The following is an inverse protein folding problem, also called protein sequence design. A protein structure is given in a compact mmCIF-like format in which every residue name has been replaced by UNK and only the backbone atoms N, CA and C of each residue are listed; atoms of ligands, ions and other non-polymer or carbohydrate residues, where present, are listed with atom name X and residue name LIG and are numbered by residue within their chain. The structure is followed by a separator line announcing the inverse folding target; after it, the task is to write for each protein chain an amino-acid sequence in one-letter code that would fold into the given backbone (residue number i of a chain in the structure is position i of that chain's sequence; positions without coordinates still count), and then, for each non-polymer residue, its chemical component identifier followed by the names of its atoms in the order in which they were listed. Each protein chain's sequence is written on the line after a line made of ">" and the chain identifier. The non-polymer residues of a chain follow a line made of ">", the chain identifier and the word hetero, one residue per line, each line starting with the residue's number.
data_IF_997040609691
#
_entry.id   IF_997040609691
#
_cell.length_a   1.000
_cell.length_b   1.000
_cell.length_c   1.000
_cell.angle_alpha   90.00
_cell.angle_beta   90.00
_cell.angle_gamma   90.00
#
_symmetry.space_group_name_H-M   'P 1'
#
loop_
_entity.id
_entity.type
_entity.pdbx_description
1 polymer ?
#
# COMPACT_ATOMS: atom_id res chain seq x y z
N UNK A 1 -7.37 -15.24 4.45
CA UNK A 1 -6.78 -14.74 5.13
C UNK A 1 -5.16 -14.94 4.96
N UNK A 2 -4.53 -16.29 4.67
CA UNK A 2 -3.30 -16.43 4.31
C UNK A 2 -2.58 -15.45 3.47
N UNK A 3 -3.31 -15.20 2.21
CA UNK A 3 -3.33 -14.53 0.98
C UNK A 3 -3.23 -12.60 1.08
N UNK A 4 -3.92 -12.37 1.88
CA UNK A 4 -4.40 -10.82 2.68
C UNK A 4 -3.26 -10.55 3.71
N UNK A 5 -2.98 -11.48 4.51
CA UNK A 5 -1.70 -11.35 5.27
C UNK A 5 -0.37 -11.12 4.31
N UNK A 6 -0.12 -11.81 3.27
CA UNK A 6 1.22 -11.63 2.91
C UNK A 6 1.43 -10.60 2.05
N UNK A 7 0.42 -10.94 1.22
CA UNK A 7 0.69 -10.00 -0.01
C UNK A 7 -0.59 -8.47 0.43
N UNK A 8 -1.63 -8.60 1.17
CA UNK A 8 -2.02 -7.22 1.08
C UNK A 8 -1.09 -6.12 1.75
N UNK A 9 -1.41 -7.17 3.09
CA UNK A 9 -0.63 -6.43 4.58
C UNK A 9 1.07 -6.60 4.11
N UNK A 10 1.32 -7.44 3.99
CA UNK A 10 2.86 -7.72 3.79
C UNK A 10 3.60 -6.94 3.11
N UNK A 11 3.35 -7.33 1.63
CA UNK A 11 3.90 -6.67 0.65
C UNK A 11 3.85 -5.50 0.09
N UNK A 12 2.90 -4.68 0.58
CA UNK A 12 2.11 -4.24 0.26
C UNK A 12 1.58 -2.88 1.56
N UNK A 13 0.86 -3.44 1.99
CA UNK A 13 0.10 -1.88 2.92
C UNK A 13 1.18 -1.61 4.19
N UNK A 14 1.88 -2.70 4.78
CA UNK A 14 2.59 -2.43 5.43
C UNK A 14 4.00 -1.59 5.32
N UNK A 15 4.19 -2.02 4.22
CA UNK A 15 5.31 -1.43 3.95
C UNK A 15 4.92 0.47 3.50
N UNK A 16 4.19 0.59 3.06
CA UNK A 16 3.47 2.21 2.39
C UNK A 16 3.65 3.34 3.51
N UNK A 17 3.06 2.44 4.45
CA UNK A 17 2.53 2.99 6.23
C UNK A 17 4.30 3.57 6.72
N UNK A 18 5.19 2.53 6.81
CA UNK A 18 6.04 2.71 7.72
C UNK A 18 7.05 3.77 8.25
N UNK A 19 7.15 4.41 6.82
CA UNK A 19 7.40 5.96 7.27
C UNK A 19 6.43 6.88 7.63
N UNK A 20 5.16 7.15 7.84
CA UNK A 20 4.36 7.50 8.50
C UNK A 20 4.45 6.59 9.48
N UNK A 21 4.55 6.10 9.70
CA UNK A 21 3.90 5.29 10.82
C UNK A 21 5.22 5.53 12.46
N UNK A 22 7.17 5.51 11.62
CA UNK A 22 8.01 6.04 12.98
C UNK A 22 8.11 7.40 12.53
N UNK A 23 7.46 8.51 11.73
CA UNK A 23 8.49 9.75 11.60
C UNK A 23 7.50 10.72 11.72
N UNK A 24 6.11 10.37 11.47
CA UNK A 24 5.20 11.74 11.53
C UNK A 24 5.15 11.73 13.22
N UNK A 25 4.44 12.86 13.57
CA UNK A 25 4.00 12.84 15.01
C UNK A 25 3.16 12.25 15.47
N UNK A 26 2.94 12.23 16.57
CA UNK A 26 2.05 11.09 17.41
C UNK A 26 0.66 11.81 16.97
N UNK A 27 0.53 12.79 16.81
CA UNK A 27 -1.01 13.48 16.62
C UNK A 27 -1.34 14.18 15.71
N UNK A 28 -0.56 13.46 14.35
CA UNK A 28 -0.76 14.37 12.97
C UNK A 28 -1.62 13.46 12.50
N UNK A 29 -2.39 13.89 11.62
CA UNK A 29 -3.66 12.99 10.93
C UNK A 29 -3.13 11.79 10.10
N UNK A 30 -1.73 12.47 9.34
CA UNK A 30 -1.39 11.09 8.39
C UNK A 30 -1.22 10.23 9.32
N UNK A 31 -0.45 9.86 10.94
CA UNK A 31 -0.24 8.92 11.71
C UNK A 31 -1.63 8.26 11.90
N UNK A 32 -2.38 9.34 12.28
CA UNK A 32 -4.03 8.66 13.04
C UNK A 32 -4.51 8.07 11.83
N UNK A 33 -4.92 8.14 10.67
CA UNK A 33 -5.13 7.60 9.89
C UNK A 33 -4.77 6.04 9.70
N UNK A 34 -3.38 6.56 9.40
CA UNK A 34 -3.03 4.90 9.35
C UNK A 34 -3.53 3.96 10.26
N UNK A 35 -2.79 4.57 11.94
CA UNK A 35 -3.62 3.53 12.84
C UNK A 35 -5.06 3.26 12.97
N UNK A 36 -5.91 4.25 12.23
CA UNK A 36 -7.63 4.17 12.55
C UNK A 36 -7.66 3.02 11.48
N UNK A 37 -6.91 3.17 10.24
CA UNK A 37 -7.17 1.65 9.59
C UNK A 37 -6.89 0.39 10.02
N UNK A 38 -5.31 0.30 10.67
CA UNK A 38 -4.63 -0.70 11.61
C UNK A 38 -5.72 -1.35 12.22
N UNK A 39 -6.72 -0.20 12.95
CA UNK A 39 -7.29 -0.78 14.23
C UNK A 39 -8.18 -1.74 13.74
N UNK A 40 -9.00 -1.24 12.66
CA UNK A 40 -10.61 -1.70 11.87
C UNK A 40 -9.77 -3.36 11.17
N UNK A 41 -8.70 -2.98 10.81
CA UNK A 41 -7.86 -4.29 10.31
C UNK A 41 -7.36 -5.41 11.29
N UNK A 42 -6.95 -5.24 12.74
CA UNK A 42 -6.82 -6.07 13.51
C UNK A 42 -8.31 -6.50 13.93
N UNK A 43 -8.83 -5.86 14.79
CA UNK A 43 -10.14 -6.06 14.89
C UNK A 43 -10.83 -7.08 14.13
N UNK A 44 -11.16 -7.26 12.51
CA UNK A 44 -11.95 -7.78 12.26
C UNK A 44 -10.69 -9.12 12.13
N UNK A 45 -9.43 -8.84 11.83
CA UNK A 45 -8.54 -10.35 11.76
C UNK A 45 -8.31 -10.94 12.92
N UNK A 46 -8.20 -10.31 13.93
CA UNK A 46 -8.38 -11.20 14.83
C UNK A 46 -9.27 -12.33 15.50
N UNK A 47 -10.76 -11.70 15.20
CA UNK A 47 -11.95 -12.30 15.25
C UNK A 47 -12.01 -13.71 14.42
N UNK A 48 -11.40 -12.87 12.72
CA UNK A 48 -11.90 -14.48 11.58
C UNK A 48 -10.70 -15.16 11.86
N UNK A 49 -9.60 -14.85 11.99
CA UNK A 49 -8.42 -16.03 12.77
C UNK A 49 -9.21 -16.54 13.97
N UNK A 50 -9.86 -16.38 14.88
CA UNK A 50 -10.43 -17.54 16.01
C UNK A 50 -11.04 -18.90 15.85
N UNK A 51 -11.78 -19.11 14.83
CA UNK A 51 -12.41 -20.66 14.70
C UNK A 51 -10.81 -21.48 14.18
N UNK A 52 -10.02 -20.82 14.06
CA UNK A 52 -8.78 -21.70 12.96
C UNK A 52 -7.41 -21.39 14.10
N UNK A 53 -7.49 -20.69 14.67
CA UNK A 53 -5.70 -20.13 15.26
C UNK A 53 -6.38 -19.59 16.51
N UNK A 54 -7.48 -20.52 17.16
CA UNK A 54 -7.75 -20.01 18.28
C UNK A 54 -6.98 -19.42 20.03
N UNK A 55 -5.90 -20.14 20.22
CA UNK A 55 -4.63 -19.81 21.06
C UNK A 55 -4.17 -18.28 20.76
N UNK A 56 -3.80 -18.39 19.73
CA UNK A 56 -2.67 -17.02 18.85
C UNK A 56 -3.65 -15.74 19.23
N UNK A 57 -5.29 -16.08 18.40
CA UNK A 57 -6.14 -14.94 18.56
C UNK A 57 -6.40 -14.70 19.77
N UNK A 58 -7.16 -15.65 20.73
CA UNK A 58 -7.01 -14.99 21.93
C UNK A 58 -5.74 -14.28 22.55
N UNK A 59 -4.57 -14.58 22.32
CA UNK A 59 -3.41 -13.69 23.00
C UNK A 59 -3.39 -12.51 22.46
N UNK A 60 -3.51 -12.37 21.18
CA UNK A 60 -3.68 -11.48 20.62
C UNK A 60 -4.99 -10.03 20.53
N UNK A 61 -5.96 -10.96 21.13
CA UNK A 61 -7.04 -10.28 21.76
C UNK A 61 -6.49 -8.95 23.21
N UNK A 62 -6.29 -9.88 23.93
CA UNK A 62 -5.65 -9.04 25.42
C UNK A 62 -4.68 -7.64 24.81
N UNK A 63 -3.92 -7.95 23.74
CA UNK A 63 -2.94 -6.71 23.63
C UNK A 63 -3.95 -5.48 22.39
N UNK A 64 -4.77 -5.78 21.79
CA UNK A 64 -5.58 -4.75 21.28
C UNK A 64 -6.10 -4.02 21.77
N UNK A 65 -6.03 -2.30 21.30
CA UNK A 65 -6.08 -1.58 22.21
C UNK A 65 -7.72 -1.07 22.72
N UNK A 66 -8.22 -0.42 23.47
CA UNK A 66 -9.28 -0.21 24.36
C UNK A 66 -10.59 -1.14 25.16
N UNK A 67 -11.30 -1.09 25.62
CA UNK A 67 -12.06 -1.77 26.28
C UNK A 67 -12.44 -3.04 25.36
N UNK A 68 -12.54 -4.22 26.17
CA UNK A 68 -12.37 -5.42 25.45
C UNK A 68 -13.36 -6.52 26.75
N UNK A 69 -13.80 -7.41 25.86
CA UNK A 69 -14.07 -8.85 26.53
C UNK A 69 -12.88 -9.74 27.05
N UNK A 70 -13.59 -10.60 27.68
CA UNK A 70 -12.22 -11.31 28.40
C UNK A 70 -11.61 -11.94 27.02
N UNK A 71 -12.54 -12.66 26.60
CA UNK A 71 -12.01 -13.80 25.63
C UNK A 71 -12.68 -12.83 24.02
N UNK A 72 -11.47 -13.37 23.31
CA UNK A 72 -12.24 -13.21 21.39
C UNK A 72 -12.94 -13.88 21.24
N UNK A 73 -13.41 -15.37 21.70
CA UNK A 73 -14.28 -16.37 21.88
C UNK A 73 -15.59 -15.78 21.71
N UNK A 74 -16.22 -15.03 22.69
CA UNK A 74 -17.90 -14.17 23.30
C UNK A 74 -17.83 -13.00 21.87
N UNK A 75 -16.84 -12.62 21.15
CA UNK A 75 -16.64 -11.45 20.12
C UNK A 75 -17.97 -11.89 18.94
N UNK A 76 -18.84 -11.16 18.70
CA UNK A 76 -19.75 -11.31 16.94
C UNK A 76 -18.56 -10.63 16.15
N UNK A 77 -18.90 -11.11 15.23
CA UNK A 77 -18.70 -10.44 13.52
C UNK A 77 -18.23 -9.02 13.81
N UNK A 78 -17.06 -8.89 12.87
CA UNK A 78 -16.37 -7.05 13.24
C UNK A 78 -17.26 -6.33 11.76
N UNK A 79 -18.39 -5.60 12.54
CA UNK A 79 -18.81 -4.51 11.23
C UNK A 79 -18.52 -3.27 11.61
N UNK A 80 -17.52 -2.80 11.65
CA UNK A 80 -16.31 -1.71 11.27
C UNK A 80 -15.73 -1.73 10.26
N UNK A 81 -15.83 -2.23 9.25
CA UNK A 81 -15.50 -2.47 8.22
C UNK A 81 -16.50 -2.02 7.10
N UNK A 82 -15.81 -1.13 5.64
CA UNK A 82 -17.06 -1.06 4.92
C UNK A 82 -16.37 -1.03 3.68
N UNK A 83 -16.94 -1.34 2.59
CA UNK A 83 -16.26 -1.40 1.25
C UNK A 83 -16.50 0.20 0.57
N UNK A 84 -15.72 0.46 -0.76
CA UNK A 84 -15.91 1.48 -1.01
C UNK A 84 -16.79 0.81 -2.73
N UNK A 85 -17.65 2.28 -2.86
CA UNK A 85 -18.68 1.87 -4.53
C UNK A 85 -17.86 1.86 -5.49
N UNK A 86 -18.18 1.24 -6.43
CA UNK A 86 -17.51 1.14 -7.73
C UNK A 86 -17.27 2.61 -8.26
N UNK A 87 -18.02 3.53 -8.24
CA UNK A 87 -18.07 5.30 -8.62
C UNK A 87 -17.40 5.93 -7.49
N UNK A 88 -16.74 5.79 -6.51
CA UNK A 88 -16.00 6.57 -5.23
C UNK A 88 -14.31 5.85 -5.79
N UNK A 89 -13.33 7.47 -5.49
CA UNK A 89 -12.52 7.60 -6.34
C UNK A 89 -11.61 6.26 -5.25
N UNK A 90 -10.70 5.77 -5.65
CA UNK A 90 -9.47 5.38 -5.04
C UNK A 90 -10.19 3.98 -4.69
N UNK A 91 -11.33 3.48 -5.28
CA UNK A 91 -11.75 2.01 -4.71
C UNK A 91 -10.87 1.09 -5.24
N UNK A 92 -11.45 -0.10 -5.59
CA UNK A 92 -10.59 -1.61 -5.44
C UNK A 92 -9.70 -1.40 -7.23
N UNK A 93 -10.51 -1.55 -8.08
CA UNK A 93 -9.88 -0.95 -9.45
C UNK A 93 -8.99 -0.23 -9.43
N UNK A 94 -8.87 1.35 -8.49
CA UNK A 94 -7.57 2.43 -8.51
C UNK A 94 -6.54 1.37 -8.14
N UNK A 95 -6.79 0.84 -7.25
CA UNK A 95 -5.21 0.64 -6.16
C UNK A 95 -4.89 -1.08 -6.94
N UNK A 96 -5.64 -1.70 -7.48
CA UNK A 96 -4.95 -2.88 -8.44
C UNK A 96 -4.14 -2.62 -9.45
N UNK A 97 -4.76 -0.97 -10.21
CA UNK A 97 -3.88 -0.95 -11.54
C UNK A 97 -2.88 0.15 -10.80
N UNK A 98 -2.87 0.60 -9.65
CA UNK A 98 -1.57 1.42 -8.57
C UNK A 98 -0.73 -0.18 -8.44
N UNK A 99 -1.23 -0.95 -7.97
CA UNK A 99 -0.22 -2.48 -7.68
C UNK A 99 0.79 -2.93 -9.09
N UNK A 100 0.11 -2.71 -10.10
CA UNK A 100 1.18 -2.95 -11.68
C UNK A 100 1.63 -2.08 -11.97
N UNK A 101 1.97 -0.79 -11.58
CA UNK A 101 2.63 0.40 -12.03
C UNK A 101 3.55 0.33 -10.78
N UNK A 102 3.63 0.09 -9.19
CA UNK A 102 4.05 -0.12 -8.70
C UNK A 102 5.12 -1.43 -8.60
N UNK A 103 5.04 -2.72 -9.39
CA UNK A 103 5.50 -3.54 -9.88
C UNK A 103 6.83 -3.50 -11.09
N UNK A 104 5.76 -2.78 -12.07
CA UNK A 104 7.03 -2.18 -12.72
C UNK A 104 8.19 -1.00 -12.64
N UNK A 105 7.83 -0.56 -11.77
CA UNK A 105 8.60 0.56 -10.98
C UNK A 105 9.93 -0.16 -10.61
N UNK A 106 9.46 -1.62 -9.54
CA UNK A 106 10.42 -2.01 -8.55
C UNK A 106 11.06 -3.02 -9.68
N UNK A 107 10.73 -3.89 -10.81
CA UNK A 107 11.55 -4.02 -11.83
C UNK A 107 12.77 -3.45 -12.27
N UNK A 108 12.23 -1.80 -12.61
CA UNK A 108 13.14 -1.08 -12.78
C UNK A 108 14.35 -0.56 -11.85
N UNK A 109 13.54 -0.46 -10.44
CA UNK A 109 14.87 -0.22 -9.74
C UNK A 109 15.17 -1.51 -9.21
N UNK A 110 15.55 -2.69 -9.45
CA UNK A 110 16.01 -3.69 -9.03
C UNK A 110 17.01 -3.82 -10.29
N UNK A 111 16.14 -3.92 -11.38
CA UNK A 111 17.62 -3.50 -12.15
C UNK A 111 18.66 -2.30 -12.16
N UNK A 112 18.42 -1.35 -11.93
CA UNK A 112 18.86 -0.31 -11.39
C UNK A 112 19.98 -0.51 -10.59
N UNK A 113 19.97 -1.28 -9.44
CA UNK A 113 20.14 -2.14 -8.88
C UNK A 113 21.39 -3.42 -8.87
N UNK A 114 21.07 -4.40 -9.77
CA UNK A 114 22.02 -5.38 -10.51
C UNK A 114 22.62 -4.30 -11.06
N UNK A 115 23.22 -3.26 -11.74
CA UNK A 115 23.89 -2.44 -12.73
C UNK A 115 24.57 -1.48 -11.68
N UNK A 116 24.56 -1.66 -10.34
CA UNK A 116 25.09 -1.01 -8.98
C UNK A 116 24.67 0.92 -9.34
N UNK A 117 23.58 1.02 -10.23
CA UNK A 117 23.15 2.71 -10.28
C UNK A 117 22.89 3.03 -8.73
N UNK A 118 22.16 1.97 -8.16
CA UNK A 118 21.35 2.47 -7.09
C UNK A 118 21.62 1.24 -5.89
N UNK A 119 21.51 1.81 -4.61
CA UNK A 119 22.03 0.61 -3.34
C UNK A 119 20.10 0.47 -2.56
N UNK A 120 19.65 1.54 -2.26
CA UNK A 120 18.34 1.19 -1.81
C UNK A 120 17.11 1.85 -3.04
N UNK A 121 15.90 1.46 -2.70
CA UNK A 121 14.69 1.79 -3.53
C UNK A 121 14.69 3.70 -3.18
N UNK A 122 14.32 4.08 -1.77
CA UNK A 122 14.86 5.00 -0.95
C UNK A 122 16.27 6.41 -1.65
N UNK A 123 16.94 5.65 -2.91
CA UNK A 123 17.62 6.72 -3.47
C UNK A 123 17.62 6.89 -4.49
N UNK A 124 16.57 6.27 -5.21
CA UNK A 124 15.66 6.37 -6.52
C UNK A 124 14.87 7.56 -6.35
N UNK A 125 14.88 8.51 -7.29
CA UNK A 125 13.13 9.33 -7.93
C UNK A 125 13.13 8.85 -9.21
N UNK A 126 12.24 8.25 -9.55
CA UNK A 126 11.10 7.93 -10.79
C UNK A 126 10.63 8.89 -11.10
N UNK A 127 10.35 8.78 -12.58
CA UNK A 127 9.73 9.73 -13.49
C UNK A 127 8.66 8.51 -14.35
N UNK A 128 7.23 8.84 -13.83
CA UNK A 128 6.69 7.94 -14.68
C UNK A 128 5.95 8.45 -16.28
N UNK A 129 6.27 8.15 -17.39
CA UNK A 129 5.72 8.42 -18.55
C UNK A 129 4.58 7.84 -18.50
N UNK A 130 3.27 8.40 -18.84
CA UNK A 130 1.59 7.72 -18.99
C UNK A 130 0.98 8.45 -19.65
N UNK A 131 0.28 7.39 -20.37
CA UNK A 131 -0.92 7.94 -21.22
C UNK A 131 -1.96 9.03 -20.08
N UNK A 132 -2.84 9.62 -20.69
CA UNK A 132 -3.48 10.95 -20.43
C UNK A 132 -4.27 9.78 -19.09
N UNK A 133 -5.12 8.74 -19.12
CA UNK A 133 -6.16 8.30 -18.43
C UNK A 133 -5.07 7.32 -17.10
N UNK A 134 -3.88 6.97 -17.33
CA UNK A 134 -2.81 6.70 -16.12
C UNK A 134 -2.24 8.00 -15.54
N UNK A 135 -1.96 9.08 -16.24
CA UNK A 135 -1.38 9.89 -15.94
C UNK A 135 -2.34 10.72 -14.86
N UNK A 136 -3.96 10.73 -14.91
CA UNK A 136 -4.70 11.14 -14.50
C UNK A 136 -4.64 10.56 -12.86
N UNK A 137 -4.54 9.34 -13.14
CA UNK A 137 -4.90 7.99 -11.18
C UNK A 137 -3.61 7.97 -10.94
N UNK A 138 -2.53 8.19 -11.21
CA UNK A 138 -1.25 9.11 -10.63
C UNK A 138 -1.12 10.12 -9.75
N UNK A 139 -1.36 11.29 -10.83
CA UNK A 139 -1.25 12.65 -10.24
C UNK A 139 -2.30 12.46 -9.49
N UNK A 140 -3.35 11.96 -8.95
CA UNK A 140 -4.76 12.20 -7.79
C UNK A 140 -3.63 11.68 -7.03
N UNK A 141 -2.47 10.91 -6.57
CA UNK A 141 -2.22 10.62 -5.90
C UNK A 141 -1.64 12.15 -4.89
N UNK A 142 -0.91 12.84 -5.75
CA UNK A 142 -0.07 13.92 -5.82
C UNK A 142 1.44 13.51 -4.37
N UNK A 143 1.86 14.02 -3.82
CA UNK A 143 2.95 13.33 -2.91
C UNK A 143 2.86 12.18 -2.25
N UNK A 144 1.66 11.50 -1.74
CA UNK A 144 1.91 10.46 -2.02
C UNK A 144 2.08 8.92 -2.43
N UNK A 145 2.03 9.37 -3.98
CA UNK A 145 2.97 8.26 -4.90
C UNK A 145 3.97 7.89 -4.94
N UNK A 146 4.86 9.03 -3.89
CA UNK A 146 6.31 8.58 -3.42
C UNK A 146 6.50 7.26 -2.73
N UNK A 147 5.74 7.48 -1.58
CA UNK A 147 5.39 6.55 -0.69
C UNK A 147 4.97 5.01 -1.13
N UNK A 148 3.65 5.13 -2.09
CA UNK A 148 2.87 4.22 -2.87
C UNK A 148 4.48 3.12 -3.30
N UNK A 149 5.45 4.11 -4.33
CA UNK A 149 6.45 3.06 -4.95
C UNK A 149 7.51 3.18 -3.90
N UNK A 150 7.50 3.55 -2.78
CA UNK A 150 9.24 2.82 -1.60
C UNK A 150 10.17 4.00 -2.71
N UNK A 151 9.65 5.11 -3.26
CA UNK A 151 11.18 6.38 -3.66
C UNK A 151 11.01 7.27 -3.10
N UNK A 152 12.60 7.67 -3.18
CA UNK A 152 12.48 9.38 -2.50
C UNK A 152 11.55 10.28 -3.33
N UNK A 153 11.09 10.02 -4.49
CA UNK A 153 10.37 10.96 -5.05
C UNK A 153 9.84 10.34 -6.54
N UNK A 154 8.67 11.17 -6.59
CA UNK A 154 7.96 10.22 -8.37
C UNK A 154 7.34 11.65 -8.59
N UNK A 155 7.66 11.60 -9.91
CA UNK A 155 7.08 12.48 -10.89
C UNK A 155 6.12 12.17 -11.97
N UNK A 156 5.29 12.35 -12.64
CA UNK A 156 4.51 11.76 -13.85
C UNK A 156 4.32 12.70 -14.80
N UNK A 157 4.90 12.23 -16.07
CA UNK A 157 5.50 12.76 -17.33
C UNK A 157 4.20 12.66 -17.76
N UNK A 158 4.61 13.00 -19.13
CA UNK A 158 2.93 12.87 -21.25
C UNK A 158 4.20 11.57 -21.00
N UNK A 159 3.61 10.89 -21.46
CA UNK A 159 4.01 9.68 -22.08
C UNK A 159 4.93 9.92 -23.85
N UNK A 160 4.76 11.09 -24.16
CA UNK A 160 5.65 11.18 -25.37
C UNK A 160 7.13 12.24 -25.58
N UNK A 161 7.15 12.27 -23.83
CA UNK A 161 8.28 13.28 -23.28
C UNK A 161 9.30 11.93 -22.85
N UNK A 162 8.89 10.61 -22.80
CA UNK A 162 9.58 9.44 -22.64
C UNK A 162 11.05 9.05 -23.23
N UNK A 163 11.98 9.42 -22.47
CA UNK A 163 13.51 9.70 -23.07
C UNK A 163 13.51 7.98 -23.58
N UNK A 164 14.93 8.15 -24.72
CA UNK A 164 15.19 6.74 -25.06
C UNK A 164 15.26 5.78 -24.07
N UNK A 165 15.98 6.00 -23.24
CA UNK A 165 16.68 4.67 -22.01
C UNK A 165 15.35 4.48 -20.86
N UNK A 166 14.33 5.36 -20.91
CA UNK A 166 12.76 4.69 -20.33
C UNK A 166 12.61 3.11 -20.45
N UNK A 167 12.05 2.46 -19.58
CA UNK A 167 11.72 1.28 -19.80
C UNK A 167 10.13 0.81 -19.78
N UNK A 168 10.10 0.87 -21.11
CA UNK A 168 8.61 0.06 -21.51
C UNK A 168 7.74 -0.73 -20.63
N UNK A 169 6.79 -0.36 -19.95
CA UNK A 169 5.65 -1.75 -18.83
C UNK A 169 5.78 -2.68 -19.84
N UNK A 170 6.29 -4.22 -19.39
CA UNK A 170 5.87 -5.37 -19.87
C UNK A 170 3.79 -5.60 -19.56
N UNK A 171 3.70 -4.98 -18.75
CA UNK A 171 2.23 -5.40 -18.04
C UNK A 171 0.99 -3.95 -18.26
N UNK A 172 1.86 -2.77 -18.83
CA UNK A 172 0.79 -1.83 -18.80
C UNK A 172 0.97 -0.88 -20.50
N UNK A 173 0.62 -1.11 -21.29
CA UNK A 173 0.75 -0.30 -22.66
C UNK A 173 1.13 1.14 -22.30
N UNK A 174 0.53 1.89 -21.65
CA UNK A 174 0.76 3.18 -21.70
C UNK A 174 1.88 4.01 -20.53
N UNK A 175 2.44 3.17 -19.87
CA UNK A 175 3.52 3.19 -18.85
C UNK A 175 4.70 2.80 -19.22
N UNK A 176 5.44 3.73 -19.29
CA UNK A 176 7.24 3.76 -19.45
C UNK A 176 7.97 4.71 -17.78
N UNK A 177 8.72 4.02 -17.36
CA UNK A 177 9.45 4.01 -16.17
C UNK A 177 11.20 4.45 -16.73
#
# INVERSE_FOLDING_TARGET
>A
LMRFCSVEMGSFYLDIIKDRQYTAKADSVARRSCQTALYHIAEALVRWMAPILSFTADEVWGYLPGEREKYVFTGEWYEGLFGLADSEAMNDAFWDELLKVRGEVNKVIEQARADKKVGGSLEAAVTLYAEPELAAKLTALGDELRFVLLTSGATVADYNDAPADAQQSEVLKGLKV
#
